data_IF_395525876016
#
_entry.id   IF_395525876016
#
_cell.length_a   1.000
_cell.length_b   1.000
_cell.length_c   1.000
_cell.angle_alpha   90.00
_cell.angle_beta   90.00
_cell.angle_gamma   90.00
#
_symmetry.space_group_name_H-M   'P 1'
#
loop_
_entity.id
_entity.type
_entity.pdbx_description
1 polymer ?
#
# COMPACT_ATOMS: atom_id res chain seq x y z
N UNK A 1 19.21 -10.14 9.58
CA UNK A 1 18.31 -8.69 8.55
C UNK A 1 17.87 -8.01 9.86
N UNK A 2 17.76 -6.47 9.63
CA UNK A 2 17.30 -5.85 10.63
C UNK A 2 15.96 -4.93 9.69
N UNK A 3 14.84 -5.56 10.21
CA UNK A 3 13.76 -4.94 9.50
C UNK A 3 13.41 -3.36 9.31
N UNK A 4 13.31 -2.83 8.29
CA UNK A 4 12.97 -1.20 7.94
C UNK A 4 11.46 -1.08 8.65
N UNK A 5 10.93 0.14 8.97
CA UNK A 5 9.96 0.54 8.81
C UNK A 5 9.58 1.26 7.68
N UNK A 6 8.80 1.20 6.80
CA UNK A 6 8.44 1.27 5.46
C UNK A 6 7.13 2.45 5.86
N UNK A 7 5.85 2.08 6.83
CA UNK A 7 4.85 3.05 6.68
C UNK A 7 4.96 3.78 8.37
N UNK A 8 4.21 4.70 8.34
CA UNK A 8 4.19 5.43 9.78
C UNK A 8 2.62 6.27 9.91
N UNK A 9 2.61 6.40 10.50
CA UNK A 9 1.00 7.32 10.96
C UNK A 9 -0.12 6.65 11.72
N UNK A 10 -1.04 7.17 11.91
CA UNK A 10 -2.34 6.66 12.22
C UNK A 10 -3.08 5.54 11.42
N UNK A 11 -3.47 4.39 11.15
CA UNK A 11 -4.24 3.56 10.28
C UNK A 11 -3.56 2.22 10.64
N UNK A 12 -3.88 1.30 9.96
CA UNK A 12 -4.11 0.23 9.43
C UNK A 12 -3.73 -0.07 8.17
N UNK A 13 -2.79 -1.19 7.77
CA UNK A 13 -1.98 -1.05 6.40
C UNK A 13 -2.15 -2.97 6.47
N UNK A 14 -3.12 -3.17 5.44
CA UNK A 14 -3.17 -4.49 5.25
C UNK A 14 -2.45 -4.62 3.75
N UNK A 15 -2.64 -6.34 3.98
CA UNK A 15 -2.42 -6.74 2.12
C UNK A 15 -1.52 -6.10 1.14
N UNK A 16 -0.24 -6.29 1.87
CA UNK A 16 0.96 -5.98 0.99
C UNK A 16 0.96 -6.61 0.06
N UNK A 17 1.53 -6.13 -1.23
CA UNK A 17 1.50 -7.58 -2.48
C UNK A 17 3.13 -6.69 -3.40
N UNK A 18 4.21 -7.04 -3.59
CA UNK A 18 5.12 -6.60 -4.08
C UNK A 18 4.83 -6.14 -5.57
N UNK A 19 5.36 -5.73 -6.64
CA UNK A 19 5.47 -5.55 -8.06
C UNK A 19 6.47 -6.78 -8.36
N UNK A 20 5.93 -6.89 -9.94
CA UNK A 20 6.74 -7.98 -10.39
C UNK A 20 8.61 -8.01 -10.59
N UNK A 21 9.10 -6.10 -10.60
CA UNK A 21 9.94 -6.57 -11.05
C UNK A 21 10.64 -6.08 -9.83
N UNK A 22 10.14 -6.20 -8.55
CA UNK A 22 10.22 -5.78 -7.08
C UNK A 22 10.56 -4.81 -6.10
N UNK A 23 10.27 -3.27 -7.70
CA UNK A 23 10.60 -1.75 -6.75
C UNK A 23 9.62 -1.38 -6.23
N UNK A 24 8.22 -2.00 -6.48
CA UNK A 24 6.70 -1.28 -5.38
C UNK A 24 6.34 -2.29 -4.58
N UNK A 25 6.03 -1.47 -3.70
CA UNK A 25 4.94 -2.19 -2.98
C UNK A 25 3.65 -1.76 -3.10
N UNK A 26 2.01 -2.15 -3.52
CA UNK A 26 0.99 -2.08 -3.12
C UNK A 26 -0.21 -2.28 -2.13
N UNK A 27 -0.41 -1.78 -1.17
CA UNK A 27 -0.82 -1.93 0.22
C UNK A 27 -2.25 -1.19 0.14
N UNK A 28 -3.42 -2.03 0.96
CA UNK A 28 -4.33 -1.17 1.08
C UNK A 28 -4.47 -0.57 2.79
N UNK A 29 -5.05 0.59 2.92
CA UNK A 29 -4.44 1.49 4.15
C UNK A 29 -5.89 2.07 4.57
N UNK A 30 -6.22 2.55 6.02
CA UNK A 30 -7.64 3.12 6.62
C UNK A 30 -6.79 4.51 6.71
N UNK A 31 -5.53 5.06 6.67
CA UNK A 31 -4.50 6.38 6.93
C UNK A 31 -5.52 7.69 6.54
N UNK A 32 -6.44 7.76 5.51
CA UNK A 32 -7.05 8.86 4.89
C UNK A 32 -8.44 8.45 6.14
N UNK A 33 -9.07 7.82 6.67
CA UNK A 33 -10.11 8.01 7.22
C UNK A 33 -11.06 6.66 6.54
N UNK A 34 -10.87 6.09 5.56
CA UNK A 34 -11.68 4.88 4.42
C UNK A 34 -10.44 3.88 4.24
N UNK A 35 -10.79 2.84 3.85
CA UNK A 35 -9.38 2.09 2.78
C UNK A 35 -9.52 2.48 1.96
N UNK A 36 -8.15 2.61 1.54
CA UNK A 36 -7.62 3.50 0.35
C UNK A 36 -6.70 2.56 -0.62
N UNK A 37 -6.48 2.03 -1.35
CA UNK A 37 -4.86 1.28 -2.00
C UNK A 37 -3.71 2.62 -2.39
N UNK A 38 -3.22 1.94 -1.97
CA UNK A 38 -1.49 2.93 -1.83
C UNK A 38 -0.62 2.37 -2.78
N UNK A 39 0.24 3.40 -3.50
CA UNK A 39 1.70 2.25 -3.68
C UNK A 39 2.69 3.52 -3.26
N UNK A 40 3.58 2.11 -2.59
CA UNK A 40 5.21 3.32 -2.37
C UNK A 40 6.30 2.58 -3.46
N UNK A 41 7.44 3.43 -3.26
CA UNK A 41 8.69 2.38 -3.63
C UNK A 41 9.17 1.15 -2.40
N UNK A 42 9.88 0.44 -2.89
CA UNK A 42 10.59 -0.55 -1.26
C UNK A 42 11.15 -0.23 -0.32
N UNK A 43 11.78 1.39 -0.71
CA UNK A 43 12.55 2.08 0.68
C UNK A 43 11.76 2.52 1.57
N UNK A 44 10.17 3.03 0.92
CA UNK A 44 9.56 3.67 1.70
C UNK A 44 9.08 4.97 0.97
N UNK A 45 9.74 5.55 -0.01
CA UNK A 45 9.78 6.40 -1.05
C UNK A 45 8.24 6.95 -1.63
N UNK A 46 8.50 7.34 -2.19
CA UNK A 46 7.25 7.47 -3.30
C UNK A 46 5.50 7.56 -2.84
N UNK A 47 5.08 7.38 -1.82
CA UNK A 47 3.98 6.93 -1.51
C UNK A 47 2.75 7.80 -2.27
N UNK A 48 1.80 7.10 -2.84
CA UNK A 48 0.99 7.42 -3.52
C UNK A 48 -0.50 7.03 -3.62
N UNK A 49 -1.57 7.14 -3.35
CA UNK A 49 -3.06 6.96 -3.34
C UNK A 49 -3.96 6.49 -4.45
N UNK A 50 -4.02 5.63 -5.08
CA UNK A 50 -4.08 4.88 -6.25
C UNK A 50 -5.70 5.00 -6.62
N UNK A 51 -6.72 5.21 -5.27
CA UNK A 51 -7.98 5.25 -5.07
C UNK A 51 -8.48 6.38 -4.53
N UNK A 52 -9.66 6.54 -5.54
CA UNK A 52 -10.29 8.04 -4.78
C UNK A 52 -12.04 8.08 -4.33
N UNK A 53 -12.16 6.85 -3.08
CA UNK A 53 -13.03 6.54 -2.68
C UNK A 53 -14.43 5.77 -3.42
N UNK A 54 -15.46 4.83 -3.24
CA UNK A 54 -15.54 4.43 -1.91
C UNK A 54 -16.03 3.39 -2.47
N UNK A 55 -16.32 1.91 -1.83
CA UNK A 55 -16.97 0.54 -1.70
C UNK A 55 -16.21 -0.89 -2.22
N UNK A 56 -16.21 -1.59 -0.71
CA UNK A 56 -15.99 -2.67 -1.13
C UNK A 56 -14.95 -3.74 -1.79
N UNK A 57 -14.04 -4.24 -0.63
CA UNK A 57 -13.10 -5.15 -1.10
C UNK A 57 -11.63 -4.60 -1.62
N UNK A 58 -10.94 -3.95 -1.56
CA UNK A 58 -9.38 -3.83 -2.21
C UNK A 58 -8.57 -4.64 -1.47
N UNK A 59 -8.55 -5.90 -2.50
CA UNK A 59 -7.43 -7.03 -2.42
C UNK A 59 -6.80 -6.37 -3.47
N UNK A 60 -5.78 -5.41 -3.64
CA UNK A 60 -4.71 -5.43 -4.47
C UNK A 60 -4.05 -6.71 -5.09
N UNK A 61 -4.32 -6.70 -6.24
CA UNK A 61 -3.28 -7.50 -7.00
C UNK A 61 -3.13 -7.26 -8.55
N UNK A 62 -1.66 -7.61 -9.08
CA UNK A 62 -0.84 -7.33 -10.43
C UNK A 62 -1.31 -8.29 -10.84
N UNK A 63 -2.49 -8.07 -12.43
CA UNK A 63 -2.53 -9.21 -13.02
C UNK A 63 -1.34 -9.64 -13.88
N UNK A 64 -1.23 -10.95 -14.07
CA UNK A 64 -0.56 -11.54 -14.40
C UNK A 64 -0.17 -11.57 -16.06
#
# INVERSE_FOLDING_TARGET
SNPTRLTSGSGQDWYPCFSPDGRKIVFSSNRSGNWEIYVMSVDGSNLTKITDHTSGNSYPFWGQ
#
